data_IF_498408245514
#
_entry.id   IF_498408245514
#
_cell.length_a   1.000
_cell.length_b   1.000
_cell.length_c   1.000
_cell.angle_alpha   90.00
_cell.angle_beta   90.00
_cell.angle_gamma   90.00
#
_symmetry.space_group_name_H-M   'P 1'
#
loop_
_entity.id
_entity.type
_entity.pdbx_description
1 polymer ?
#
# COMPACT_ATOMS: atom_id res chain seq x y z
N UNK A 1 -4.47 -6.65 4.17
CA UNK A 1 -5.32 -6.24 5.60
C UNK A 1 -5.20 -5.26 5.82
N UNK A 2 -6.27 -4.97 6.05
CA UNK A 2 -6.88 -3.80 6.81
C UNK A 2 -6.68 -3.16 7.90
N UNK A 3 -5.67 -2.40 8.06
CA UNK A 3 -4.45 -2.03 9.40
C UNK A 3 -5.76 -1.00 10.48
N UNK A 4 -6.12 -0.51 9.82
CA UNK A 4 -7.07 0.45 10.23
C UNK A 4 -8.13 -0.20 11.47
N UNK A 5 -8.38 -1.44 11.30
CA UNK A 5 -9.37 -2.17 12.18
C UNK A 5 -8.93 -2.58 13.31
N UNK A 6 -9.83 -2.94 14.45
CA UNK A 6 -9.35 -3.37 15.86
C UNK A 6 -8.11 -4.38 15.75
N UNK A 7 -7.51 -4.29 16.33
CA UNK A 7 -6.18 -5.39 16.15
C UNK A 7 -4.96 -5.44 15.28
N UNK A 8 -5.41 -4.64 14.31
CA UNK A 8 -4.72 -4.55 12.58
C UNK A 8 -3.15 -4.41 12.69
N UNK A 9 -2.42 -3.26 13.87
CA UNK A 9 -1.40 -3.26 13.54
C UNK A 9 -0.87 -3.97 14.53
N UNK A 10 -1.51 -4.76 15.04
CA UNK A 10 -0.30 -5.90 15.99
C UNK A 10 -0.36 -7.35 15.68
N UNK A 11 -1.71 -7.06 14.53
CA UNK A 11 -1.27 -8.59 13.17
C UNK A 11 -0.48 -8.16 12.58
N UNK A 12 0.18 -6.65 12.10
CA UNK A 12 1.31 -6.67 11.18
C UNK A 12 2.21 -6.99 12.01
N UNK A 13 2.32 -6.47 13.29
CA UNK A 13 3.48 -6.65 13.62
C UNK A 13 3.52 -8.28 14.29
N UNK A 14 2.87 -9.17 14.68
CA UNK A 14 3.06 -10.28 14.67
C UNK A 14 3.47 -11.14 13.63
N UNK A 15 2.75 -10.94 12.35
CA UNK A 15 3.05 -11.00 10.71
C UNK A 15 4.98 -10.90 10.75
N UNK A 16 4.86 -9.80 10.68
CA UNK A 16 6.34 -9.68 10.97
C UNK A 16 7.70 -10.29 11.47
N UNK A 17 7.08 -10.26 12.94
CA UNK A 17 8.18 -10.91 13.86
C UNK A 17 7.94 -12.32 13.54
N UNK A 18 7.53 -12.87 12.81
CA UNK A 18 7.12 -14.36 12.13
C UNK A 18 7.66 -14.76 10.93
N UNK A 19 8.55 -13.46 10.09
CA UNK A 19 8.79 -13.31 8.99
C UNK A 19 7.95 -13.72 7.73
N UNK A 20 6.73 -13.26 8.39
CA UNK A 20 5.90 -13.32 6.89
C UNK A 20 5.14 -11.92 6.91
N UNK A 21 5.47 -12.01 5.15
CA UNK A 21 4.85 -10.56 4.51
C UNK A 21 3.55 -10.11 5.24
N UNK A 22 2.81 -9.32 5.41
CA UNK A 22 1.92 -7.82 5.99
C UNK A 22 2.16 -7.32 4.40
N UNK A 23 0.99 -7.34 3.78
CA UNK A 23 0.85 -6.61 2.87
C UNK A 23 -0.62 -5.73 2.85
N UNK A 24 -0.69 -4.40 2.70
CA UNK A 24 -1.89 -3.71 3.03
C UNK A 24 -2.69 -3.34 1.98
N UNK A 25 -3.52 -3.32 2.15
CA UNK A 25 -5.02 -3.44 0.81
C UNK A 25 -6.17 -4.08 1.21
N UNK A 26 -7.37 -3.78 0.50
CA UNK A 26 -8.62 -3.25 0.91
C UNK A 26 -8.98 -2.58 2.03
N UNK A 27 -8.77 -1.33 2.55
CA UNK A 27 -8.34 -0.44 3.29
C UNK A 27 -8.62 0.37 3.29
N UNK A 28 -9.83 1.61 4.32
CA UNK A 28 -9.95 2.09 3.90
C UNK A 28 -8.89 3.48 5.36
N UNK A 29 -7.84 3.09 6.07
CA UNK A 29 -6.83 3.64 6.19
C UNK A 29 -6.65 5.16 5.79
N UNK A 30 -5.85 5.64 6.62
CA UNK A 30 -5.78 7.60 6.94
C UNK A 30 -4.59 6.65 5.58
N UNK A 31 -3.46 8.16 5.61
CA UNK A 31 -1.95 8.10 5.56
C UNK A 31 -1.12 7.66 7.11
N UNK A 32 -1.77 8.59 7.43
CA UNK A 32 -0.73 8.66 9.25
C UNK A 32 -0.97 7.06 9.75
N UNK A 33 -2.02 6.37 9.32
CA UNK A 33 -2.23 4.84 9.90
C UNK A 33 -2.09 4.12 9.12
N UNK A 34 -1.68 4.14 7.39
CA UNK A 34 -0.82 3.48 6.62
C UNK A 34 0.37 3.94 6.78
N UNK A 35 1.39 4.63 7.18
CA UNK A 35 2.69 4.58 7.51
C UNK A 35 2.99 4.03 9.30
N UNK A 36 2.03 4.13 9.93
CA UNK A 36 2.00 3.19 11.21
C UNK A 36 2.42 1.60 11.03
N UNK A 37 1.22 1.02 9.74
CA UNK A 37 1.11 0.30 9.38
C UNK A 37 2.63 -0.37 8.70
N UNK A 38 3.31 0.43 7.86
CA UNK A 38 4.85 -0.06 7.30
C UNK A 38 5.88 0.11 8.24
N UNK A 39 6.02 1.02 9.48
CA UNK A 39 6.60 1.24 10.46
C UNK A 39 6.33 0.26 11.41
N UNK A 40 5.40 -0.66 11.60
CA UNK A 40 4.77 -1.95 12.14
C UNK A 40 5.41 -3.17 11.42
N UNK A 41 6.05 -3.09 10.43
CA UNK A 41 6.79 -4.02 9.16
C UNK A 41 5.54 -4.64 8.12
N UNK A 42 4.90 -4.17 7.62
CA UNK A 42 4.02 -3.61 6.46
C UNK A 42 4.92 -3.46 5.29
N UNK A 43 4.91 -4.22 4.38
CA UNK A 43 6.26 -4.31 3.42
C UNK A 43 5.49 -4.34 2.02
N UNK A 44 4.53 -4.72 1.78
CA UNK A 44 3.45 -5.03 0.15
C UNK A 44 2.37 -4.17 0.25
N UNK A 45 2.25 -3.36 -1.00
CA UNK A 45 0.97 -2.76 -1.33
C UNK A 45 0.13 -3.58 -2.23
N UNK A 46 -0.89 -4.38 -1.68
CA UNK A 46 -2.04 -5.23 -2.34
C UNK A 46 -2.42 -4.51 -3.29
N UNK A 47 -2.64 -4.61 -4.71
CA UNK A 47 -3.20 -4.20 -5.67
C UNK A 47 -3.51 -3.01 -6.22
N UNK A 48 -2.51 -1.78 -5.65
CA UNK A 48 -1.98 -0.21 -5.31
C UNK A 48 -3.48 0.13 -6.18
N UNK A 49 -4.00 1.26 -5.63
CA UNK A 49 -5.43 2.24 -6.43
C UNK A 49 -6.58 0.82 -6.13
N UNK A 50 -6.55 -0.30 -6.37
CA UNK A 50 -7.79 -1.06 -5.91
C UNK A 50 -8.17 -1.05 -4.94
N UNK A 51 -9.71 -0.81 -4.09
CA UNK A 51 -10.10 -1.38 -2.85
C UNK A 51 -9.54 -0.39 -1.67
N UNK A 52 -9.41 0.61 -2.46
CA UNK A 52 -8.09 1.69 -1.74
C UNK A 52 -9.23 3.33 -1.17
N UNK A 53 -9.83 4.04 -0.82
CA UNK A 53 -9.84 5.44 -0.74
C UNK A 53 -9.12 6.30 -1.64
N UNK A 54 -9.72 7.12 -2.98
CA UNK A 54 -8.92 7.58 -3.56
C UNK A 54 -8.00 8.60 -3.00
N UNK A 55 -6.65 9.22 -4.09
CA UNK A 55 -5.42 10.10 -3.18
C UNK A 55 -6.39 11.60 -3.40
N UNK A 56 -6.47 12.57 -2.05
CA UNK A 56 -7.15 13.47 -2.02
C UNK A 56 -5.85 14.52 -1.65
N UNK A 57 -5.80 15.65 -1.99
CA UNK A 57 -4.94 17.24 -1.82
C UNK A 57 -4.77 17.28 -0.37
N UNK A 58 -5.63 16.80 0.67
CA UNK A 58 -5.74 17.44 1.81
C UNK A 58 -5.97 16.08 2.37
N UNK A 59 -5.88 14.86 2.31
CA UNK A 59 -6.11 13.46 2.77
C UNK A 59 -5.83 12.40 1.65
N UNK A 60 -4.44 12.24 1.14
CA UNK A 60 -3.61 11.66 0.61
C UNK A 60 -3.95 10.39 0.55
N UNK A 61 -4.49 9.76 1.52
CA UNK A 61 -4.94 8.44 1.99
C UNK A 61 -3.27 7.06 1.71
N UNK A 62 -3.99 5.60 1.32
CA UNK A 62 -3.04 4.86 1.55
C UNK A 62 -1.95 4.89 0.42
N UNK A 63 -3.00 5.53 -0.49
CA UNK A 63 -1.92 5.33 -1.66
C UNK A 63 -0.99 5.95 -1.58
N UNK A 64 -0.82 6.96 -1.05
CA UNK A 64 0.40 7.81 -1.05
C UNK A 64 1.53 7.32 -0.43
N UNK A 65 1.22 6.94 1.08
CA UNK A 65 2.17 6.75 2.03
C UNK A 65 2.53 5.08 0.95
N UNK A 66 2.16 4.10 0.67
CA UNK A 66 2.00 3.22 0.32
C UNK A 66 3.35 3.35 -0.58
N UNK A 67 3.22 4.11 -2.02
CA UNK A 67 3.82 4.58 -2.95
C UNK A 67 4.89 5.05 -3.07
N UNK A 68 5.38 6.09 -1.68
CA UNK A 68 6.20 7.04 -1.39
C UNK A 68 7.08 5.98 -0.45
N UNK A 69 7.01 5.18 0.56
CA UNK A 69 7.58 4.56 1.07
C UNK A 69 8.53 3.41 0.55
N UNK A 70 9.87 3.58 0.56
CA UNK A 70 10.57 2.62 -0.49
C UNK A 70 11.37 1.34 0.24
N UNK A 71 10.15 1.21 1.59
CA UNK A 71 10.29 0.26 2.17
C UNK A 71 9.27 -1.04 1.56
N UNK A 72 8.15 -0.28 0.85
CA UNK A 72 6.96 -1.06 0.13
C UNK A 72 7.32 -1.64 -1.25
N UNK A 73 7.17 -3.08 -1.66
CA UNK A 73 6.71 -3.44 -2.93
C UNK A 73 5.20 -2.97 -3.17
N UNK A 74 5.65 -2.63 -4.43
CA UNK A 74 3.74 -2.31 -4.87
C UNK A 74 3.07 -3.21 -5.98
N UNK A 75 2.10 -3.81 -6.17
CA UNK A 75 1.79 -4.46 -6.91
C UNK A 75 0.63 -3.68 -7.63
N UNK A 76 0.58 -3.95 -8.98
CA UNK A 76 -0.12 -3.43 -9.71
C UNK A 76 -1.00 -4.30 -10.87
N UNK A 77 -2.04 -4.43 -11.23
CA UNK A 77 -2.82 -4.87 -11.73
C UNK A 77 -2.89 -4.21 -13.49
N UNK A 78 -1.53 -4.74 -14.21
CA UNK A 78 -1.68 -4.16 -16.00
C UNK A 78 -2.59 -4.73 -16.33
N UNK A 79 -3.90 -4.73 -16.17
CA UNK A 79 -4.71 -5.70 -17.25
C UNK A 79 -5.12 -4.01 -18.39
N UNK A 80 -4.74 -3.19 -17.57
CA UNK A 80 -5.82 -2.11 -19.14
C UNK A 80 -7.53 -1.69 -18.41
N UNK A 81 -7.44 -2.39 -17.23
CA UNK A 81 -8.71 -2.86 -16.91
C UNK A 81 -8.92 -2.07 -15.71
N UNK A 82 -8.44 -2.54 -14.41
CA UNK A 82 -8.39 -2.00 -13.53
C UNK A 82 -7.51 -0.84 -13.58
N UNK A 83 -6.17 -0.69 -14.00
CA UNK A 83 -5.27 0.75 -13.95
C UNK A 83 -5.79 1.58 -15.26
N UNK A 84 -5.91 2.62 -15.35
CA UNK A 84 -5.83 3.44 -16.88
C UNK A 84 -4.33 3.48 -16.69
N UNK A 85 -3.62 3.16 -18.27
CA UNK A 85 -1.91 3.07 -18.73
C UNK A 85 -0.98 4.57 -17.86
N UNK A 86 -1.73 5.65 -17.85
CA UNK A 86 -1.41 6.76 -17.58
C UNK A 86 -1.17 6.81 -15.51
N UNK A 87 -1.72 5.84 -14.88
CA UNK A 87 -1.74 5.43 -14.03
C UNK A 87 -0.76 4.49 -13.61
N UNK A 88 -0.65 3.46 -14.45
CA UNK A 88 0.00 2.42 -14.30
C UNK A 88 1.90 2.87 -14.54
N UNK A 89 1.58 4.03 -15.41
CA UNK A 89 2.95 4.87 -15.11
C UNK A 89 3.69 5.41 -14.32
N UNK A 90 2.15 6.32 -13.96
CA UNK A 90 2.81 7.18 -12.38
C UNK A 90 3.29 6.26 -11.90
N UNK A 91 2.90 5.31 -11.25
CA UNK A 91 3.07 4.35 -10.21
C UNK A 91 4.51 4.12 -10.79
N UNK A 92 5.15 3.37 -11.43
CA UNK A 92 6.13 2.84 -12.36
C UNK A 92 7.01 4.08 -12.03
N UNK A 93 6.77 5.02 -12.46
CA UNK A 93 7.95 6.08 -12.62
C UNK A 93 8.56 6.79 -11.27
N UNK A 94 7.38 6.44 -9.90
CA UNK A 94 7.49 7.15 -8.74
C UNK A 94 8.35 5.69 -7.97
N UNK A 95 7.76 4.58 -7.99
CA UNK A 95 8.39 3.45 -7.28
C UNK A 95 9.84 2.66 -8.05
N UNK A 96 9.87 2.76 -9.12
CA UNK A 96 10.72 2.15 -9.86
C UNK A 96 10.77 0.83 -10.08
N UNK A 97 11.46 0.43 -11.05
CA UNK A 97 11.36 -0.92 -11.80
C UNK A 97 11.84 -1.93 -10.55
N UNK A 98 12.27 -2.12 -9.41
CA UNK A 98 12.94 -3.13 -8.24
C UNK A 98 12.14 -3.05 -7.32
N UNK A 99 10.70 -2.01 -7.45
CA UNK A 99 9.66 -2.29 -5.91
C UNK A 99 8.29 -2.10 -6.77
N UNK A 100 8.19 -2.89 -8.63
CA UNK A 100 6.98 -3.11 -8.59
C UNK A 100 7.13 -4.43 -8.94
N UNK A 101 5.64 -5.00 -8.76
CA UNK A 101 5.41 -6.46 -8.98
C UNK A 101 4.28 -6.58 -9.63
#
# INVERSE_FOLDING_TARGET
>A
LATELPGGLDSVRLLADRGVIAAVGHTDATYEQTVAAIDAGATVATHLFNAMPPLGHRAPGPITALLEDERVTVELINDGTHLHPAVLELAFRQAGADRVA
#
